data_IF_690189064900
#
_entry.id   IF_690189064900
#
_cell.length_a   1.000
_cell.length_b   1.000
_cell.length_c   1.000
_cell.angle_alpha   90.00
_cell.angle_beta   90.00
_cell.angle_gamma   90.00
#
_symmetry.space_group_name_H-M   'P 1'
#
loop_
_entity.id
_entity.type
_entity.pdbx_description
1 polymer ?
#
# COMPACT_ATOMS: atom_id res chain seq x y z
N UNK A 1 -9.79 9.52 14.60
CA UNK A 1 -10.72 9.96 14.42
C UNK A 1 -12.57 9.10 15.65
N UNK A 2 -12.26 9.99 16.79
CA UNK A 2 -12.77 8.87 17.88
C UNK A 2 -14.52 9.42 17.07
N UNK A 3 -15.25 8.38 16.98
CA UNK A 3 -16.96 8.67 16.41
C UNK A 3 -17.23 8.93 17.92
N UNK A 4 -17.65 10.26 18.05
CA UNK A 4 -18.25 10.63 18.98
C UNK A 4 -20.38 10.50 19.01
N UNK A 5 -20.65 9.54 20.29
CA UNK A 5 -22.03 9.50 20.34
C UNK A 5 -22.94 9.95 19.41
N UNK A 6 -23.89 9.85 18.95
CA UNK A 6 -24.96 10.32 17.71
C UNK A 6 -25.33 11.25 18.34
N UNK A 7 -25.89 11.82 19.76
CA UNK A 7 -26.54 12.87 20.48
C UNK A 7 -26.07 14.05 20.47
N UNK A 8 -24.68 14.31 20.54
CA UNK A 8 -24.43 15.56 20.44
C UNK A 8 -24.00 16.48 19.18
N UNK A 9 -24.29 15.73 18.24
CA UNK A 9 -24.01 16.41 16.58
C UNK A 9 -24.69 17.46 16.81
N UNK A 10 -26.11 17.75 17.34
CA UNK A 10 -27.16 18.92 16.87
C UNK A 10 -26.58 19.96 16.98
N UNK A 11 -25.47 20.69 17.73
CA UNK A 11 -25.32 22.36 17.76
C UNK A 11 -23.44 22.53 17.87
N UNK A 12 -22.59 21.76 17.89
CA UNK A 12 -21.20 22.25 17.23
C UNK A 12 -21.55 22.69 15.93
N UNK A 13 -21.18 24.26 15.68
CA UNK A 13 -20.62 24.79 14.88
C UNK A 13 -19.16 24.49 14.06
N UNK A 14 -19.16 23.31 12.83
CA UNK A 14 -18.08 22.88 12.51
C UNK A 14 -17.18 23.91 12.18
N UNK A 15 -15.99 23.94 12.93
CA UNK A 15 -14.85 25.33 12.14
C UNK A 15 -14.98 25.03 11.19
N UNK A 16 -14.47 26.68 10.18
CA UNK A 16 -14.30 26.77 8.74
C UNK A 16 -13.60 26.11 7.87
N UNK A 17 -12.59 25.84 8.73
CA UNK A 17 -10.76 25.03 8.87
C UNK A 17 -11.35 23.16 8.35
N UNK A 18 -12.52 22.82 9.16
CA UNK A 18 -12.79 21.63 8.66
C UNK A 18 -14.14 21.35 7.54
N UNK A 19 -15.01 22.74 7.33
CA UNK A 19 -15.95 22.52 6.47
C UNK A 19 -15.09 22.98 5.14
N UNK A 20 -13.80 23.41 4.85
CA UNK A 20 -12.94 23.89 3.29
C UNK A 20 -12.14 22.35 3.69
N UNK A 21 -11.98 21.69 4.09
CA UNK A 21 -11.27 20.28 4.25
C UNK A 21 -12.35 19.53 3.29
N UNK A 22 -13.25 19.10 3.97
CA UNK A 22 -14.87 18.50 3.77
C UNK A 22 -14.19 18.88 1.98
N UNK A 23 -14.70 20.29 2.21
CA UNK A 23 -15.32 20.58 0.27
C UNK A 23 -13.83 20.26 -1.35
N UNK A 24 -12.40 19.90 -0.12
CA UNK A 24 -11.80 19.96 -0.74
C UNK A 24 -11.33 18.29 -1.13
N UNK A 25 -11.68 17.83 -0.09
CA UNK A 25 -11.96 16.08 -0.19
C UNK A 25 -12.94 15.49 -0.74
N UNK A 26 -14.27 16.19 -1.03
CA UNK A 26 -15.42 15.76 -1.85
C UNK A 26 -14.63 16.36 -3.38
N UNK A 27 -14.43 17.33 -3.25
CA UNK A 27 -13.43 17.63 -4.76
C UNK A 27 -12.66 16.80 -5.59
N UNK A 28 -12.05 16.45 -4.69
CA UNK A 28 -10.68 15.46 -5.19
C UNK A 28 -11.16 14.19 -5.17
N UNK A 29 -12.64 13.37 -4.65
CA UNK A 29 -12.88 11.94 -4.42
C UNK A 29 -13.69 12.22 -6.06
N UNK A 30 -14.57 12.85 -5.94
CA UNK A 30 -15.09 13.36 -7.72
C UNK A 30 -14.34 13.41 -8.50
N UNK A 31 -13.56 14.21 -8.52
CA UNK A 31 -12.25 14.83 -9.38
C UNK A 31 -11.81 12.94 -10.06
N UNK A 32 -11.75 12.06 -9.17
CA UNK A 32 -10.99 10.91 -9.34
C UNK A 32 -12.84 9.81 -9.93
N UNK A 33 -13.66 10.00 -9.35
CA UNK A 33 -14.42 9.12 -9.84
C UNK A 33 -14.70 9.82 -11.44
N UNK A 34 -14.38 10.61 -11.81
CA UNK A 34 -14.88 11.48 -12.99
C UNK A 34 -13.83 10.53 -14.31
N UNK A 35 -12.96 9.80 -13.90
CA UNK A 35 -12.26 9.38 -14.54
C UNK A 35 -12.94 8.05 -15.31
N UNK A 36 -14.04 7.70 -14.51
CA UNK A 36 -15.24 6.04 -14.86
C UNK A 36 -15.66 7.34 -16.51
N UNK A 37 -15.95 8.37 -16.70
CA UNK A 37 -16.49 8.56 -17.80
C UNK A 37 -15.55 8.89 -19.40
N UNK A 38 -13.92 9.56 -18.88
CA UNK A 38 -12.90 9.80 -19.26
C UNK A 38 -12.06 10.26 -19.03
N UNK A 39 -11.15 10.17 -19.32
CA UNK A 39 -9.41 10.98 -19.14
C UNK A 39 -9.75 12.35 -19.46
N UNK A 40 -9.97 13.37 -18.04
CA UNK A 40 -10.43 14.44 -18.48
C UNK A 40 -10.03 15.27 -17.04
N UNK A 41 -10.01 16.96 -17.56
CA UNK A 41 -9.24 17.85 -16.76
C UNK A 41 -8.81 17.78 -15.19
N UNK A 42 -10.12 17.36 -14.62
CA UNK A 42 -10.29 17.46 -12.95
C UNK A 42 -9.44 16.06 -12.73
N UNK A 43 -9.85 14.53 -13.41
CA UNK A 43 -8.73 13.59 -12.64
C UNK A 43 -7.43 13.77 -12.88
N UNK A 44 -7.13 14.84 -13.78
CA UNK A 44 -5.51 14.99 -14.18
C UNK A 44 -4.83 15.92 -13.19
N UNK A 45 -5.71 17.16 -12.47
CA UNK A 45 -5.33 17.63 -11.13
C UNK A 45 -5.04 16.85 -10.12
N UNK A 46 -6.65 16.54 -9.89
CA UNK A 46 -6.75 15.42 -8.70
C UNK A 46 -5.17 14.45 -8.95
N UNK A 47 -4.43 13.55 -9.78
CA UNK A 47 -3.57 12.97 -9.90
C UNK A 47 -2.38 13.42 -9.54
N UNK A 48 -2.49 14.77 -10.38
CA UNK A 48 -0.98 15.35 -9.90
C UNK A 48 -0.85 16.02 -8.53
N UNK A 49 -1.96 16.59 -7.89
CA UNK A 49 -1.94 16.63 -6.63
C UNK A 49 -1.92 15.09 -5.55
N UNK A 50 -2.51 14.02 -5.84
CA UNK A 50 -1.79 12.80 -4.95
C UNK A 50 -1.08 12.57 -5.87
N UNK A 51 0.14 12.49 -6.88
CA UNK A 51 1.54 12.12 -6.52
C UNK A 51 1.89 12.71 -6.32
N UNK A 52 1.97 14.10 -6.03
CA UNK A 52 2.99 15.48 -5.73
C UNK A 52 2.85 15.14 -4.20
N UNK A 53 1.74 15.20 -3.47
CA UNK A 53 1.33 15.02 -1.98
C UNK A 53 1.94 13.87 -1.53
N UNK A 54 2.01 12.92 -2.30
CA UNK A 54 2.30 11.63 -1.87
C UNK A 54 4.20 11.38 -1.64
N UNK A 55 4.65 11.74 -2.86
CA UNK A 55 6.06 11.93 -2.92
C UNK A 55 6.57 12.57 -1.95
N UNK A 56 6.03 13.88 -1.69
CA UNK A 56 6.50 14.79 -1.20
C UNK A 56 6.16 14.26 0.43
N UNK A 57 5.00 13.62 0.58
CA UNK A 57 4.35 12.90 2.51
C UNK A 57 6.14 11.93 2.70
N UNK A 58 6.36 11.40 2.05
CA UNK A 58 7.33 9.82 1.67
C UNK A 58 8.47 10.49 1.79
N UNK A 59 8.86 11.59 1.10
CA UNK A 59 9.92 12.14 1.08
C UNK A 59 10.32 12.53 2.66
N UNK A 60 9.34 13.62 3.09
CA UNK A 60 9.58 13.80 4.14
C UNK A 60 9.83 13.69 5.66
N UNK A 61 8.64 12.14 5.49
CA UNK A 61 8.61 11.56 6.87
C UNK A 61 10.08 10.43 6.56
N UNK A 62 10.47 9.80 5.47
CA UNK A 62 11.93 8.93 5.38
C UNK A 62 13.09 9.77 5.89
N UNK A 63 13.28 11.07 5.13
CA UNK A 63 14.21 12.73 5.71
C UNK A 63 13.87 12.41 7.70
N UNK A 64 12.95 12.57 8.18
CA UNK A 64 13.03 12.45 9.49
C UNK A 64 13.10 11.35 10.39
N UNK A 65 12.33 9.64 9.85
CA UNK A 65 12.28 8.96 10.48
C UNK A 65 13.57 8.09 9.97
N UNK A 66 14.07 8.19 8.98
CA UNK A 66 15.76 7.75 8.95
C UNK A 66 16.87 7.95 8.55
N UNK A 67 16.78 9.25 7.41
CA UNK A 67 18.19 9.65 7.08
C UNK A 67 18.47 10.52 8.33
N UNK A 68 17.52 11.28 9.25
CA UNK A 68 18.26 12.45 10.37
C UNK A 68 18.89 11.48 11.50
N UNK A 69 17.85 10.42 12.04
CA UNK A 69 18.28 9.74 13.38
C UNK A 69 19.60 8.99 12.70
N UNK A 70 19.25 7.88 11.93
CA UNK A 70 20.11 7.11 11.10
C UNK A 70 21.71 8.05 10.41
N UNK A 71 21.62 8.59 9.95
CA UNK A 71 22.85 9.11 9.44
C UNK A 71 23.41 10.42 10.05
N UNK A 72 22.58 11.50 10.34
CA UNK A 72 23.12 12.59 11.08
C UNK A 72 23.41 12.69 12.16
N UNK A 73 22.23 11.35 12.74
CA UNK A 73 22.32 11.56 14.37
C UNK A 73 23.47 10.75 14.71
N UNK A 74 24.23 9.90 14.07
CA UNK A 74 25.29 9.15 14.48
C UNK A 74 26.85 9.72 13.70
N UNK A 75 26.54 10.96 12.57
CA UNK A 75 27.83 10.93 12.16
C UNK A 75 28.18 12.51 12.46
N UNK A 76 27.22 13.37 13.34
CA UNK A 76 27.74 14.39 14.47
C UNK A 76 27.40 14.35 16.08
N UNK A 77 28.71 14.32 16.54
CA UNK A 77 28.69 14.24 17.95
C UNK A 77 27.79 15.24 18.67
N UNK A 78 27.14 14.63 19.63
CA UNK A 78 26.16 15.46 20.91
C UNK A 78 26.09 16.91 20.96
N UNK A 79 27.42 17.51 20.84
CA UNK A 79 28.20 18.45 21.14
C UNK A 79 28.11 19.21 19.98
N UNK A 80 27.38 18.92 18.94
CA UNK A 80 27.40 19.99 17.55
C UNK A 80 26.19 21.52 17.81
N UNK A 81 26.75 21.93 16.98
CA UNK A 81 25.80 23.21 17.23
C UNK A 81 24.00 22.67 16.47
N UNK A 82 24.80 21.74 15.49
CA UNK A 82 23.47 21.27 14.83
C UNK A 82 22.51 20.42 15.82
N UNK A 83 23.29 19.61 16.63
CA UNK A 83 22.86 18.68 18.16
C UNK A 83 21.38 19.30 18.79
N UNK A 84 21.48 20.77 19.23
CA UNK A 84 21.08 21.74 19.97
C UNK A 84 19.39 22.49 18.97
N UNK A 85 19.23 22.15 17.72
CA UNK A 85 18.69 22.55 16.74
C UNK A 85 17.55 21.08 16.57
N UNK A 86 18.25 20.14 16.93
CA UNK A 86 17.03 19.11 16.77
C UNK A 86 17.49 18.60 17.97
N UNK A 87 16.47 17.83 18.64
CA UNK A 87 16.41 16.92 20.15
C UNK A 87 16.97 15.36 19.89
N UNK A 88 18.14 15.45 19.54
CA UNK A 88 18.96 14.20 19.06
C UNK A 88 18.44 13.12 20.45
N UNK A 89 18.07 12.50 20.68
CA UNK A 89 17.97 11.22 21.81
C UNK A 89 19.33 10.63 22.23
N UNK A 90 19.18 11.17 23.55
CA UNK A 90 20.80 10.97 24.20
C UNK A 90 21.44 9.82 23.86
N UNK A 91 20.92 8.77 23.17
CA UNK A 91 21.84 7.47 23.05
C UNK A 91 22.33 6.88 21.97
N UNK A 92 22.72 8.05 20.85
CA UNK A 92 23.54 7.81 19.67
C UNK A 92 25.24 8.19 19.98
N UNK A 93 25.91 6.76 19.93
CA UNK A 93 27.57 7.25 19.85
C UNK A 93 28.02 7.55 18.25
N UNK A 94 29.05 8.67 18.88
CA UNK A 94 29.37 8.75 17.27
C UNK A 94 29.79 7.75 16.47
N UNK A 95 29.83 7.81 15.64
CA UNK A 95 30.31 6.75 14.57
C UNK A 95 30.89 6.88 13.20
N UNK A 96 32.38 7.30 12.54
CA UNK A 96 32.93 7.89 11.79
C UNK A 96 32.49 6.73 10.43
N UNK A 97 32.47 5.65 10.36
CA UNK A 97 31.87 4.58 9.34
C UNK A 97 30.60 5.22 9.04
N UNK A 98 29.88 5.89 9.63
CA UNK A 98 28.43 6.42 8.75
C UNK A 98 28.88 7.45 7.83
N UNK A 99 29.97 8.26 7.62
CA UNK A 99 30.88 8.71 6.58
C UNK A 99 30.57 8.02 5.13
N UNK A 100 31.13 6.68 5.02
CA UNK A 100 30.53 5.98 4.03
C UNK A 100 29.08 6.07 3.32
N UNK A 101 28.06 5.86 4.07
CA UNK A 101 26.82 6.14 3.35
C UNK A 101 26.62 7.44 2.76
N UNK A 102 27.11 8.59 3.53
CA UNK A 102 26.90 9.79 3.34
C UNK A 102 27.36 10.32 1.99
N UNK A 103 28.51 9.66 1.69
CA UNK A 103 29.22 10.08 0.54
C UNK A 103 28.41 9.15 -0.39
N UNK A 104 28.25 7.78 -0.53
CA UNK A 104 27.30 7.74 -1.44
C UNK A 104 25.86 7.96 -1.88
N UNK A 105 25.12 8.71 -0.37
CA UNK A 105 24.29 9.25 -0.90
C UNK A 105 24.12 10.61 -1.60
N UNK A 106 25.70 11.56 -1.92
CA UNK A 106 25.76 12.32 -2.11
C UNK A 106 26.28 12.01 -3.70
N UNK A 107 26.94 11.07 -4.32
CA UNK A 107 27.00 10.30 -5.29
C UNK A 107 25.60 9.89 -5.90
N UNK A 108 24.47 9.61 -5.28
CA UNK A 108 23.03 9.20 -5.72
C UNK A 108 23.41 10.44 -6.47
N UNK A 109 22.91 11.77 -5.60
CA UNK A 109 22.22 12.88 -5.75
C UNK A 109 22.96 13.33 -7.09
N UNK A 110 24.34 13.04 -7.35
CA UNK A 110 25.08 13.59 -8.35
C UNK A 110 24.22 13.27 -9.53
N UNK A 111 23.43 12.08 -9.90
CA UNK A 111 23.14 11.16 -10.97
C UNK A 111 22.07 12.54 -11.54
N UNK A 112 21.59 13.99 -10.94
CA UNK A 112 21.01 15.08 -11.33
C UNK A 112 21.42 15.57 -12.08
N UNK A 113 23.30 15.99 -12.33
CA UNK A 113 24.06 16.78 -13.04
C UNK A 113 24.26 15.62 -14.52
N UNK A 114 23.91 15.97 -15.21
CA UNK A 114 24.22 15.16 -16.56
C UNK A 114 25.45 14.95 -16.57
N UNK A 115 26.87 15.73 -16.09
CA UNK A 115 28.17 15.78 -16.80
C UNK A 115 28.70 14.69 -15.52
N UNK A 116 28.23 14.21 -14.37
CA UNK A 116 28.73 13.63 -13.24
C UNK A 116 28.31 12.61 -12.79
N UNK A 117 27.01 11.93 -13.87
CA UNK A 117 25.93 11.10 -13.17
C UNK A 117 27.05 9.51 -13.51
N UNK A 118 28.20 10.03 -14.19
CA UNK A 118 28.77 8.48 -14.14
C UNK A 118 29.20 7.97 -12.67
N UNK A 119 29.81 8.81 -11.88
CA UNK A 119 29.86 8.39 -10.41
C UNK A 119 28.28 7.87 -9.75
N UNK A 120 27.50 8.56 -10.07
CA UNK A 120 25.85 8.25 -9.66
C UNK A 120 25.61 6.27 -10.00
N UNK A 121 26.74 5.42 -10.68
CA UNK A 121 26.48 4.52 -10.71
C UNK A 121 27.11 3.42 -9.77
N UNK A 122 28.30 4.01 -9.28
CA UNK A 122 28.75 3.64 -7.71
C UNK A 122 27.81 3.47 -6.46
N UNK A 123 27.19 4.46 -6.69
CA UNK A 123 26.11 4.72 -5.31
C UNK A 123 24.39 3.52 -5.13
N UNK A 124 24.31 3.79 -6.61
CA UNK A 124 23.30 3.15 -7.17
C UNK A 124 23.44 1.72 -7.17
N UNK A 125 24.37 1.53 -7.70
CA UNK A 125 24.93 -0.28 -8.16
C UNK A 125 25.06 -1.21 -6.22
N UNK A 126 25.49 0.24 -5.37
CA UNK A 126 25.69 -0.73 -4.08
C UNK A 126 24.33 -0.79 -3.27
N UNK A 127 23.33 0.51 -3.31
CA UNK A 127 21.92 0.28 -3.00
C UNK A 127 21.09 -0.82 -3.24
N UNK A 128 21.55 -0.40 -4.68
CA UNK A 128 21.06 -1.88 -5.60
C UNK A 128 20.83 -3.32 -5.17
N UNK A 129 22.60 -3.34 -4.69
CA UNK A 129 22.80 -4.97 -4.43
C UNK A 129 22.49 -5.30 -3.17
N UNK A 130 23.06 -4.21 -1.69
CA UNK A 130 22.45 -4.12 -0.65
C UNK A 130 20.79 -4.85 -0.22
N UNK A 131 19.71 -3.45 -1.03
CA UNK A 131 18.40 -3.76 -1.44
C UNK A 131 18.30 -5.54 -1.96
N UNK A 132 18.42 -5.80 -2.94
CA UNK A 132 18.30 -7.30 -3.52
C UNK A 132 18.70 -8.16 -2.90
N UNK A 133 19.82 -7.76 -2.15
CA UNK A 133 20.35 -8.86 -1.09
C UNK A 133 19.28 -8.87 0.17
N UNK A 134 19.19 -8.06 0.74
CA UNK A 134 18.13 -8.04 2.10
C UNK A 134 16.67 -8.15 1.50
N UNK A 135 16.02 -8.03 0.67
CA UNK A 135 14.69 -8.56 0.02
C UNK A 135 14.66 -9.94 -0.41
N UNK A 136 15.93 -10.55 -1.28
CA UNK A 136 15.89 -11.98 -1.49
C UNK A 136 15.75 -12.59 0.16
N UNK A 137 16.73 -12.15 0.85
CA UNK A 137 16.72 -13.18 2.02
C UNK A 137 15.48 -12.98 2.53
N UNK A 138 14.73 -11.80 2.93
CA UNK A 138 13.92 -11.26 3.47
C UNK A 138 12.42 -11.93 2.74
N UNK A 139 12.51 -12.05 1.19
CA UNK A 139 11.30 -13.11 0.71
C UNK A 139 11.82 -14.67 0.77
N UNK A 140 12.76 -14.78 0.61
CA UNK A 140 13.03 -16.24 0.83
C UNK A 140 12.57 -16.81 2.33
N UNK A 141 12.59 -15.66 3.49
CA UNK A 141 12.34 -16.67 4.75
C UNK A 141 11.02 -16.55 4.88
N UNK A 142 10.21 -15.61 4.36
CA UNK A 142 8.80 -14.97 4.43
C UNK A 142 7.92 -16.12 3.70
N UNK A 143 8.17 -15.84 2.60
CA UNK A 143 7.20 -16.47 1.40
C UNK A 143 7.54 -18.36 1.64
N UNK A 144 8.78 -18.53 1.41
CA UNK A 144 9.09 -19.84 1.09
C UNK A 144 9.43 -20.68 2.60
N UNK A 145 10.37 -20.17 3.77
CA UNK A 145 10.90 -20.72 4.24
C UNK A 145 9.09 -20.68 5.56
N UNK A 146 8.96 -19.75 5.45
CA UNK A 146 7.70 -19.68 6.57
C UNK A 146 6.23 -20.81 6.51
N UNK A 147 6.23 -20.36 4.83
CA UNK A 147 5.28 -21.26 4.50
C UNK A 147 5.31 -22.77 4.42
N UNK A 148 6.45 -23.08 3.81
CA UNK A 148 6.91 -24.46 3.80
C UNK A 148 6.43 -25.09 5.71
N UNK A 149 6.91 -23.76 6.94
CA UNK A 149 7.19 -24.00 8.23
C UNK A 149 5.24 -24.36 8.84
N UNK A 150 4.84 -23.58 7.94
CA UNK A 150 3.39 -23.56 8.33
C UNK A 150 2.13 -24.29 7.37
N UNK A 151 2.87 -25.04 6.47
CA UNK A 151 2.18 -26.26 6.05
C UNK A 151 2.64 -27.56 6.64
N UNK A 152 4.03 -27.48 7.24
CA UNK A 152 4.31 -28.51 7.93
C UNK A 152 3.91 -28.95 9.38
N UNK A 153 2.28 -28.93 9.37
CA UNK A 153 1.87 -29.17 10.61
C UNK A 153 1.71 -30.60 10.92
N UNK A 154 1.33 -30.87 12.32
CA UNK A 154 0.95 -32.03 12.84
C UNK A 154 0.21 -32.61 12.84
N UNK A 155 -0.22 -34.00 11.94
CA UNK A 155 -1.32 -34.08 12.05
C UNK A 155 -2.41 -34.39 12.95
N UNK A 156 -1.78 -35.04 14.05
CA UNK A 156 -2.61 -35.51 14.92
C UNK A 156 -2.65 -34.37 15.73
N UNK A 157 -1.89 -33.12 16.17
CA UNK A 157 -1.86 -32.35 17.22
C UNK A 157 -2.60 -31.33 17.42
N UNK A 158 -3.93 -31.68 17.02
CA UNK A 158 -5.14 -30.33 17.33
C UNK A 158 -5.60 -29.81 18.68
N UNK A 159 -4.98 -28.65 19.12
CA UNK A 159 -5.48 -28.54 20.79
C UNK A 159 -7.37 -28.31 20.44
N UNK A 160 -8.03 -28.13 19.50
CA UNK A 160 -9.49 -28.24 19.12
C UNK A 160 -10.34 -29.23 19.10
N UNK A 161 -11.46 -29.64 18.85
CA UNK A 161 -12.68 -30.84 18.62
C UNK A 161 -12.24 -30.88 17.23
N UNK A 162 -12.53 -32.33 16.52
CA UNK A 162 -12.05 -32.39 15.26
C UNK A 162 -12.91 -31.52 14.26
N UNK A 163 -13.71 -31.28 14.33
CA UNK A 163 -14.50 -30.32 13.66
C UNK A 163 -14.67 -28.83 13.88
N UNK A 164 -14.17 -28.05 15.14
CA UNK A 164 -13.60 -27.07 15.59
C UNK A 164 -13.11 -26.41 13.90
N UNK A 165 -13.49 -25.13 13.75
CA UNK A 165 -13.42 -24.15 13.30
C UNK A 165 -13.46 -22.66 13.50
N UNK A 166 -12.68 -21.67 12.89
CA UNK A 166 -11.42 -21.89 12.79
C UNK A 166 -10.27 -22.10 13.64
N UNK A 167 -9.38 -23.08 13.67
CA UNK A 167 -8.42 -23.37 14.62
C UNK A 167 -7.09 -24.52 14.52
N UNK A 168 -6.95 -24.58 15.11
CA UNK A 168 -5.98 -25.97 15.17
C UNK A 168 -6.78 -26.93 15.16
N UNK A 169 -7.38 -28.02 14.58
CA UNK A 169 -8.15 -28.74 14.14
C UNK A 169 -7.61 -30.00 14.08
N UNK A 170 -7.63 -31.27 14.03
CA UNK A 170 -7.19 -32.56 12.93
C UNK A 170 -7.41 -32.32 11.92
N UNK A 171 -8.84 -32.27 11.41
CA UNK A 171 -9.87 -31.91 9.86
C UNK A 171 -9.07 -30.78 9.43
N UNK A 172 -8.58 -29.63 10.26
CA UNK A 172 -8.05 -28.97 8.97
C UNK A 172 -6.49 -28.77 8.89
N UNK A 173 -5.79 -29.72 9.29
CA UNK A 173 -4.39 -30.06 9.07
C UNK A 173 -4.34 -30.87 8.54
N UNK A 174 -5.44 -32.33 8.41
CA UNK A 174 -5.48 -33.06 7.47
C UNK A 174 -5.89 -32.43 5.33
N UNK A 175 -6.82 -31.34 5.87
CA UNK A 175 -7.17 -30.98 4.52
C UNK A 175 -5.85 -30.05 4.30
N UNK A 176 -5.28 -29.18 4.92
CA UNK A 176 -4.30 -28.42 4.42
C UNK A 176 -2.88 -29.55 3.89
N UNK A 177 -2.37 -30.58 4.67
CA UNK A 177 -1.82 -31.54 3.87
C UNK A 177 -2.39 -31.99 2.64
N UNK A 178 -2.97 -32.55 2.43
CA UNK A 178 -3.95 -33.38 1.49
C UNK A 178 -3.57 -31.86 0.21
N UNK A 179 -4.19 -31.03 0.56
CA UNK A 179 -3.97 -29.59 -0.46
C UNK A 179 -2.62 -29.27 -1.11
N UNK A 180 -2.15 -29.27 -0.17
CA UNK A 180 -0.44 -28.96 -0.50
C UNK A 180 0.20 -30.18 -1.20
N UNK A 181 -0.13 -31.77 -0.43
CA UNK A 181 0.77 -32.28 -1.91
C UNK A 181 -0.21 -32.20 -3.02
N UNK A 182 -1.37 -32.37 -2.99
CA UNK A 182 -2.12 -32.45 -4.55
C UNK A 182 -2.08 -31.44 -5.60
N UNK A 183 -1.66 -30.28 -4.91
CA UNK A 183 -1.06 -29.09 -5.06
C UNK A 183 0.40 -28.99 -5.78
N UNK A 184 1.23 -29.81 -5.31
CA UNK A 184 2.55 -29.43 -5.56
C UNK A 184 2.47 -31.34 -6.71
N UNK A 185 1.71 -32.03 -6.62
CA UNK A 185 1.43 -33.10 -7.85
C UNK A 185 0.98 -32.55 -9.00
N UNK A 186 0.29 -31.26 -8.69
CA UNK A 186 0.17 -30.44 -10.34
C UNK A 186 0.87 -29.76 -10.93
N UNK A 187 2.28 -29.00 -9.78
CA UNK A 187 3.14 -28.63 -10.51
C UNK A 187 4.80 -29.44 -10.74
N UNK A 188 4.36 -31.18 -10.89
CA UNK A 188 5.22 -31.53 -11.37
C UNK A 188 4.55 -31.91 -12.73
N UNK A 189 5.72 -31.53 -13.99
CA UNK A 189 5.21 -31.89 -15.01
C UNK A 189 5.72 -32.91 -15.79
N UNK A 190 6.67 -33.27 -15.38
CA UNK A 190 7.39 -34.65 -15.46
C UNK A 190 7.30 -35.81 -15.65
N UNK A 191 5.56 -35.96 -15.23
CA UNK A 191 4.99 -37.35 -15.59
C UNK A 191 3.61 -36.92 -15.97
N UNK A 192 3.11 -38.20 -17.03
CA UNK A 192 1.65 -38.08 -17.19
C UNK A 192 0.72 -38.10 -16.53
N UNK A 193 -0.25 -36.65 -16.71
CA UNK A 193 -1.06 -36.91 -15.53
C UNK A 193 -2.35 -38.36 -16.05
N UNK A 194 -2.51 -39.55 -15.58
CA UNK A 194 -3.67 -40.40 -15.98
C UNK A 194 -3.18 -41.45 -14.77
N UNK A 195 -4.34 -41.99 -14.68
CA UNK A 195 -4.84 -42.78 -13.48
C UNK A 195 -4.99 -42.42 -12.17
N UNK A 196 -4.72 -42.98 -11.26
CA UNK A 196 -4.79 -42.45 -9.80
C UNK A 196 -4.13 -41.04 -9.56
N UNK A 197 -3.06 -41.06 -10.24
CA UNK A 197 -2.41 -40.00 -10.40
C UNK A 197 -2.98 -38.63 -10.80
N UNK A 198 -4.08 -38.85 -12.14
CA UNK A 198 -4.46 -37.88 -12.80
C UNK A 198 -5.73 -37.43 -11.93
N UNK A 199 -6.61 -38.42 -10.64
CA UNK A 199 -7.03 -37.65 -9.76
C UNK A 199 -6.63 -37.13 -8.61
N UNK A 200 -5.56 -36.95 -7.71
CA UNK A 200 -5.19 -36.26 -7.34
C UNK A 200 -4.21 -34.84 -8.10
N UNK A 201 -3.89 -34.74 -8.82
CA UNK A 201 -3.68 -33.49 -9.74
C UNK A 201 -5.15 -32.66 -9.84
N UNK A 202 -6.13 -33.20 -10.28
CA UNK A 202 -7.62 -32.78 -10.11
C UNK A 202 -7.59 -31.86 -9.17
N UNK A 203 -7.50 -32.51 -7.56
CA UNK A 203 -7.83 -32.36 -6.71
C UNK A 203 -7.12 -31.01 -6.68
N UNK A 204 -5.85 -30.95 -7.01
CA UNK A 204 -4.92 -30.17 -6.78
C UNK A 204 -5.03 -28.57 -7.55
N UNK A 205 -5.51 -29.11 -8.52
CA UNK A 205 -6.70 -27.67 -9.30
C UNK A 205 -7.65 -27.20 -8.50
N UNK A 206 -8.38 -28.39 -7.98
CA UNK A 206 -9.43 -27.40 -7.10
C UNK A 206 -9.21 -26.32 -5.95
N UNK A 207 -8.12 -27.20 -5.31
CA UNK A 207 -8.00 -26.43 -4.43
C UNK A 207 -6.76 -25.04 -4.53
N UNK A 208 -6.48 -25.24 -5.99
CA UNK A 208 -5.56 -24.29 -6.25
C UNK A 208 -6.98 -22.96 -6.88
N UNK A 209 -7.87 -23.42 -7.51
CA UNK A 209 -8.86 -22.88 -8.02
C UNK A 209 -9.59 -22.00 -7.08
N UNK A 210 -9.87 -22.58 -5.70
CA UNK A 210 -10.63 -21.99 -4.71
C UNK A 210 -9.83 -21.10 -3.91
N UNK A 211 -8.51 -21.39 -3.68
CA UNK A 211 -7.25 -20.43 -3.11
C UNK A 211 -7.39 -19.22 -4.03
N UNK A 212 -6.94 -19.17 -4.97
CA UNK A 212 -6.94 -17.88 -5.87
C UNK A 212 -7.91 -17.34 -5.82
N UNK A 213 -9.13 -17.68 -6.23
CA UNK A 213 -10.76 -17.44 -5.83
C UNK A 213 -10.63 -16.62 -5.04
N UNK A 214 -10.04 -17.18 -3.26
CA UNK A 214 -10.34 -16.72 -2.32
C UNK A 214 -9.58 -15.23 -2.07
N UNK A 215 -7.98 -15.59 -2.76
CA UNK A 215 -7.38 -14.29 -2.30
C UNK A 215 -7.48 -13.41 -3.28
N UNK A 216 -8.21 -13.51 -4.57
CA UNK A 216 -8.97 -12.38 -5.33
C UNK A 216 -10.02 -11.84 -5.12
N UNK A 217 -10.65 -12.50 -4.11
CA UNK A 217 -11.65 -12.35 -3.57
C UNK A 217 -11.85 -11.24 -2.49
N UNK A 218 -10.60 -11.48 -1.44
CA UNK A 218 -10.36 -10.61 -0.54
C UNK A 218 -9.22 -9.19 -0.84
N UNK A 219 -8.84 -9.24 -2.34
CA UNK A 219 -8.20 -8.34 -2.81
C UNK A 219 -9.26 -7.65 -3.03
N UNK A 220 -9.98 -7.84 -3.62
CA UNK A 220 -11.74 -6.75 -4.20
C UNK A 220 -12.28 -6.12 -3.25
N UNK A 221 -12.49 -7.37 -2.24
CA UNK A 221 -13.36 -6.98 -1.02
C UNK A 221 -12.36 -5.67 -0.16
N UNK A 222 -11.19 -5.88 0.01
CA UNK A 222 -10.18 -5.00 -0.06
C UNK A 222 -10.91 -3.19 -0.52
N UNK A 223 -10.59 -3.33 -1.38
CA UNK A 223 -11.02 -1.84 -2.78
C UNK A 223 -12.16 -1.73 -2.59
N UNK A 224 -13.78 -2.22 -2.73
CA UNK A 224 -14.87 -2.18 -2.29
C UNK A 224 -14.73 -1.79 -0.80
N UNK A 225 -14.73 -2.15 0.36
CA UNK A 225 -14.68 -1.18 1.78
C UNK A 225 -14.00 0.14 1.63
N UNK A 226 -12.88 0.34 0.87
CA UNK A 226 -12.06 1.61 0.74
C UNK A 226 -13.23 2.71 -0.17
N UNK A 227 -13.99 1.99 -0.91
CA UNK A 227 -14.93 2.89 -2.01
C UNK A 227 -16.19 3.22 -1.33
N UNK A 228 -16.78 1.74 -0.48
CA UNK A 228 -18.13 2.34 0.39
C UNK A 228 -17.52 3.54 1.47
N UNK A 229 -16.22 3.79 1.82
CA UNK A 229 -15.78 4.66 3.06
C UNK A 229 -15.60 6.32 2.20
N UNK A 230 -15.14 6.10 1.18
CA UNK A 230 -15.67 7.00 0.02
C UNK A 230 -16.53 7.29 -0.07
N UNK A 231 -18.07 6.60 -0.20
CA UNK A 231 -19.22 7.36 -0.68
C UNK A 231 -19.96 7.35 0.94
N UNK A 232 -19.77 6.82 1.52
CA UNK A 232 -19.56 7.45 3.31
C UNK A 232 -19.79 8.76 3.65
N UNK A 233 -18.42 9.01 3.25
CA UNK A 233 -17.12 10.50 3.31
C UNK A 233 -18.48 11.21 2.47
N UNK A 234 -18.98 11.24 1.35
CA UNK A 234 -19.68 12.29 0.04
C UNK A 234 -20.93 12.27 0.97
N UNK A 235 -21.97 11.05 1.61
CA UNK A 235 -23.40 11.16 2.14
C UNK A 235 -22.74 12.20 3.20
N UNK A 236 -21.86 12.20 3.94
CA UNK A 236 -21.20 12.58 5.26
C UNK A 236 -21.36 14.37 4.74
N UNK A 237 -21.17 14.90 4.01
CA UNK A 237 -20.58 15.86 3.55
C UNK A 237 -21.61 16.41 2.80
N UNK A 238 -23.03 15.78 2.46
CA UNK A 238 -24.10 16.50 1.96
C UNK A 238 -24.80 16.84 2.81
N UNK A 239 -25.11 16.96 4.19
CA UNK A 239 -24.74 17.15 5.34
C UNK A 239 -25.13 18.92 5.88
N UNK A 240 -26.00 19.55 5.93
CA UNK A 240 -25.96 21.24 5.96
C UNK A 240 -25.37 21.12 6.76
N UNK A 241 -24.32 20.67 7.61
CA UNK A 241 -23.47 21.20 8.64
C UNK A 241 -22.20 21.31 7.70
N UNK A 242 -21.95 21.15 6.77
CA UNK A 242 -20.98 21.17 5.79
C UNK A 242 -21.69 21.74 4.57
N UNK A 243 -22.83 22.72 4.90
CA UNK A 243 -23.08 23.50 3.58
C UNK A 243 -23.60 22.47 2.17
N UNK A 244 -23.66 21.21 2.20
CA UNK A 244 -24.16 20.84 1.10
C UNK A 244 -22.81 20.26 -0.19
N UNK A 245 -21.94 20.67 0.82
CA UNK A 245 -20.75 20.44 -0.40
C UNK A 245 -20.57 19.84 -1.23
N UNK A 246 -20.83 18.22 -0.89
CA UNK A 246 -21.16 17.30 -2.11
C UNK A 246 -22.05 17.87 -3.01
N UNK A 247 -23.02 18.30 -3.11
CA UNK A 247 -23.95 18.50 -4.48
C UNK A 247 -23.36 19.27 -5.24
N UNK A 248 -23.32 20.15 -4.76
CA UNK A 248 -22.49 21.77 -4.96
C UNK A 248 -21.38 21.43 -6.00
N UNK A 249 -20.58 20.58 -5.29
CA UNK A 249 -19.04 20.14 -6.60
C UNK A 249 -19.94 19.00 -7.22
N UNK A 250 -20.86 17.57 -7.04
CA UNK A 250 -20.96 17.71 -8.12
C UNK A 250 -21.94 18.11 -9.32
N UNK A 251 -22.43 19.16 -8.79
CA UNK A 251 -23.36 20.13 -9.87
C UNK A 251 -21.95 20.56 -10.60
N UNK A 252 -20.45 21.20 -9.85
CA UNK A 252 -19.73 21.77 -11.09
C UNK A 252 -19.22 21.11 -11.53
N UNK A 253 -18.50 20.27 -11.62
CA UNK A 253 -18.30 19.08 -11.96
C UNK A 253 -18.81 18.45 -13.25
N UNK A 254 -20.14 18.35 -12.95
CA UNK A 254 -21.35 17.50 -14.42
C UNK A 254 -21.22 18.55 -15.03
N UNK A 255 -21.33 19.85 -14.84
CA UNK A 255 -21.32 21.38 -15.88
C UNK A 255 -20.39 21.15 -16.42
N UNK A 256 -18.98 21.46 -15.82
CA UNK A 256 -17.91 22.01 -16.49
C UNK A 256 -17.72 20.42 -17.44
N UNK A 257 -17.77 19.01 -16.70
CA UNK A 257 -17.40 18.12 -17.69
C UNK A 257 -18.35 18.01 -18.96
N UNK A 258 -19.77 18.48 -19.06
CA UNK A 258 -20.45 18.76 -19.93
C UNK A 258 -20.08 19.43 -20.98
N UNK A 259 -19.54 20.86 -20.46
CA UNK A 259 -19.20 21.79 -21.58
C UNK A 259 -17.78 21.34 -22.07
N UNK A 260 -16.52 20.72 -21.14
CA UNK A 260 -15.67 20.14 -22.09
C UNK A 260 -16.02 19.01 -22.86
N UNK A 261 -16.87 18.24 -22.86
CA UNK A 261 -17.14 17.04 -23.38
C UNK A 261 -17.51 17.63 -25.17
N UNK A 262 -18.25 18.84 -25.02
CA UNK A 262 -18.72 19.45 -26.25
C UNK A 262 -17.93 20.41 -26.88
N UNK A 263 -16.92 20.56 -26.51
CA UNK A 263 -15.91 21.22 -26.92
C UNK A 263 -14.50 19.77 -27.75
N UNK A 264 -14.81 18.85 -27.16
CA UNK A 264 -13.81 18.25 -27.62
C UNK A 264 -14.41 16.98 -28.17
N UNK A 265 -15.32 16.80 -29.49
CA UNK A 265 -16.14 15.89 -29.78
C UNK A 265 -15.17 14.30 -30.48
N UNK A 266 -13.89 15.65 -31.20
CA UNK A 266 -13.07 13.75 -31.91
C UNK A 266 -12.19 13.10 -30.75
N UNK A 267 -12.62 13.07 -29.66
CA UNK A 267 -12.02 12.07 -28.38
C UNK A 267 -12.94 10.70 -28.32
N UNK A 268 -13.77 10.91 -29.13
CA UNK A 268 -15.05 10.12 -29.24
C UNK A 268 -14.69 8.32 -29.92
N UNK A 269 -13.36 8.57 -30.46
CA UNK A 269 -12.65 6.78 -31.43
C UNK A 269 -11.78 6.97 -30.38
N UNK A 270 -11.59 6.09 -29.16
CA UNK A 270 -10.58 5.41 -28.85
C UNK A 270 -10.61 4.70 -27.87
#
# INVERSE_FOLDING_TARGET
>A
LTLLPNEERGNTKVPFSTILGAWIAVFLTLGIFSYLYRDNPFYKIAEHIFVGVSAAYWAATFYWTQIYPNLFGRLFAVDSPFASMYVLDKGHEYNGLYFFPLLLGIMMLLSIFKQINWMARWGIAYTVGIAAGLKTFGYLSSNVISQIKSTAVDLFSGSLPFFAMPGDSIFNNIVIFIGTISALMYFYFSREQSGLYGRFTRLGIYFLMISFGASFGFAVMGRISLLIGRFNDLILFSNPSYNYGTFWMLGLIIVVLGYWSFQNPEIKEG
#
